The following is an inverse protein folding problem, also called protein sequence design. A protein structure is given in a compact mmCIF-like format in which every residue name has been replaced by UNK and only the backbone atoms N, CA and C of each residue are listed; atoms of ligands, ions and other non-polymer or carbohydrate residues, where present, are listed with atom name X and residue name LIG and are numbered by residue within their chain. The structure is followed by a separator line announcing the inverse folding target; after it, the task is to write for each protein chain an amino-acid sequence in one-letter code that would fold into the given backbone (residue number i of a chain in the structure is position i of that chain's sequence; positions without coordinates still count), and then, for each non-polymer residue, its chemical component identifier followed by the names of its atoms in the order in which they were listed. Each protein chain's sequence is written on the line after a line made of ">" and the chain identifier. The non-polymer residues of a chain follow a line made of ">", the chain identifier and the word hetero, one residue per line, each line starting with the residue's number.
data_IF_239395011241
#
_entry.id   IF_239395011241
#
_cell.length_a   1.000
_cell.length_b   1.000
_cell.length_c   1.000
_cell.angle_alpha   90.00
_cell.angle_beta   90.00
_cell.angle_gamma   90.00
#
_symmetry.space_group_name_H-M   'P 1'
#
loop_
_entity.id
_entity.type
_entity.pdbx_description
1 polymer ?
#
# COMPACT_ATOMS: atom_id res chain seq x y z
N UNK A 1 3.62 -3.33 -9.92
CA UNK A 1 3.99 -3.81 -8.53
C UNK A 1 2.81 -4.02 -7.91
N UNK A 2 2.87 -5.06 -7.16
CA UNK A 2 2.40 -6.23 -7.77
C UNK A 2 1.55 -7.25 -6.99
N UNK A 3 0.16 -7.82 -7.80
CA UNK A 3 -0.53 -8.92 -6.75
C UNK A 3 0.06 -10.27 -7.83
N UNK A 4 0.50 -10.79 -6.94
CA UNK A 4 1.46 -11.91 -7.56
C UNK A 4 3.63 -11.68 -7.63
N UNK A 5 3.39 -12.11 -7.04
CA UNK A 5 5.21 -11.82 -6.45
C UNK A 5 5.88 -12.84 -7.59
N UNK A 6 5.33 -13.22 -8.33
CA UNK A 6 5.21 -14.95 -9.09
C UNK A 6 7.21 -15.03 -9.63
N UNK A 7 7.19 -13.35 -9.85
CA UNK A 7 8.91 -13.85 -10.79
C UNK A 7 9.56 -12.82 -10.07
N UNK A 8 9.60 -12.41 -9.46
CA UNK A 8 10.16 -11.04 -8.34
C UNK A 8 10.78 -11.27 -6.44
N UNK A 9 10.02 -12.64 -6.68
CA UNK A 9 10.45 -13.07 -5.14
C UNK A 9 10.21 -14.50 -4.80
N UNK A 10 11.44 -15.10 -5.77
CA UNK A 10 12.34 -16.13 -5.94
C UNK A 10 12.97 -16.35 -4.56
N UNK A 11 13.63 -17.42 -4.47
CA UNK A 11 14.47 -17.98 -3.51
C UNK A 11 15.69 -16.86 -3.64
N UNK A 12 15.97 -16.14 -2.53
CA UNK A 12 17.16 -15.58 -2.89
C UNK A 12 18.41 -16.88 -2.51
N UNK A 13 19.84 -16.31 -3.09
CA UNK A 13 20.63 -17.29 -2.01
C UNK A 13 21.68 -16.62 -1.14
N UNK A 14 22.27 -16.88 -0.36
CA UNK A 14 23.31 -15.93 0.49
C UNK A 14 24.63 -15.40 -0.74
N UNK A 15 24.97 -16.37 -1.53
CA UNK A 15 25.85 -15.79 -3.05
C UNK A 15 25.51 -14.27 -3.51
N UNK A 16 23.92 -13.88 -3.48
CA UNK A 16 23.81 -12.99 -4.08
C UNK A 16 23.56 -11.83 -2.92
N UNK A 17 24.52 -11.71 -1.91
CA UNK A 17 24.59 -10.80 -1.03
C UNK A 17 26.00 -10.29 -0.94
N UNK A 18 26.59 -8.91 -0.48
CA UNK A 18 27.40 -8.42 -0.23
C UNK A 18 28.17 -8.68 0.90
N UNK A 19 29.39 -8.33 1.27
CA UNK A 19 29.92 -9.13 2.72
C UNK A 19 29.31 -7.84 3.76
N UNK A 20 28.89 -7.03 3.49
CA UNK A 20 28.07 -6.05 4.18
C UNK A 20 26.59 -6.51 4.70
N UNK A 21 26.20 -6.58 3.30
CA UNK A 21 24.62 -7.13 3.67
C UNK A 21 24.88 -8.39 4.79
N UNK A 22 26.02 -9.74 4.42
CA UNK A 22 25.60 -10.62 5.27
C UNK A 22 26.13 -10.61 6.09
N UNK A 23 26.80 -9.64 7.05
CA UNK A 23 27.11 -9.28 8.41
C UNK A 23 26.15 -8.58 9.04
N UNK A 24 25.27 -8.09 8.14
CA UNK A 24 23.96 -7.43 9.45
C UNK A 24 23.03 -9.11 9.36
N UNK A 25 23.22 -10.02 8.75
CA UNK A 25 22.22 -10.99 9.02
C UNK A 25 22.17 -11.42 10.36
N UNK A 26 21.31 -11.68 11.20
CA UNK A 26 21.11 -12.17 12.59
C UNK A 26 21.71 -13.88 12.42
N UNK A 27 22.33 -14.19 13.47
CA UNK A 27 23.01 -15.75 13.91
C UNK A 27 22.36 -16.11 14.84
N UNK A 28 21.17 -15.93 15.60
CA UNK A 28 20.03 -15.84 16.25
C UNK A 28 19.08 -16.13 15.88
N UNK A 29 18.05 -16.83 16.43
CA UNK A 29 16.80 -17.14 15.92
C UNK A 29 15.90 -15.22 15.82
N UNK A 30 15.18 -14.90 15.30
CA UNK A 30 14.59 -13.46 15.03
C UNK A 30 13.06 -13.79 14.71
N UNK A 31 12.57 -12.62 14.80
CA UNK A 31 11.59 -12.27 14.09
C UNK A 31 11.67 -11.34 13.11
N UNK A 32 11.01 -10.82 12.27
CA UNK A 32 11.10 -9.90 11.17
C UNK A 32 9.75 -9.01 11.36
N UNK A 33 9.76 -7.81 10.87
CA UNK A 33 8.41 -6.73 10.54
C UNK A 33 8.79 -5.91 9.57
N UNK A 34 9.09 -5.73 8.21
CA UNK A 34 9.36 -5.29 7.70
C UNK A 34 8.61 -3.53 7.24
N UNK A 35 8.46 -2.94 7.81
CA UNK A 35 7.72 -1.80 7.94
C UNK A 35 8.59 -0.13 8.27
N UNK A 36 7.82 0.17 7.78
CA UNK A 36 8.27 1.97 8.45
C UNK A 36 7.38 2.20 9.64
N UNK A 37 8.02 3.16 10.68
CA UNK A 37 7.68 3.37 11.82
C UNK A 37 6.58 4.03 11.70
N UNK A 38 5.70 4.32 11.10
CA UNK A 38 4.38 5.03 10.80
C UNK A 38 3.59 4.79 12.19
N UNK A 39 2.60 5.46 12.91
CA UNK A 39 1.28 4.76 13.81
C UNK A 39 0.67 3.97 14.01
N UNK A 40 0.27 3.84 12.36
CA UNK A 40 -0.93 2.75 12.36
C UNK A 40 0.00 1.39 12.03
N UNK A 41 1.60 1.23 12.06
CA UNK A 41 2.16 -0.27 12.13
C UNK A 41 2.24 -0.35 13.63
N UNK A 42 1.82 0.33 14.84
CA UNK A 42 1.94 -0.66 15.98
C UNK A 42 3.00 -0.99 16.30
N UNK A 43 4.16 -0.49 16.06
CA UNK A 43 5.58 -0.96 16.85
C UNK A 43 5.56 -0.87 18.28
N UNK A 44 5.04 -0.04 18.84
CA UNK A 44 5.31 0.36 20.63
C UNK A 44 4.41 -1.19 21.13
N UNK A 45 2.52 -2.05 20.73
CA UNK A 45 2.56 -2.74 21.19
C UNK A 45 3.05 -4.03 21.05
N UNK A 46 3.43 -4.24 20.03
CA UNK A 46 4.00 -5.04 18.87
C UNK A 46 5.53 -5.46 20.21
N UNK A 47 6.38 -4.66 20.38
CA UNK A 47 7.10 -4.39 21.13
C UNK A 47 7.07 -4.28 22.62
N UNK A 48 5.90 -4.48 22.92
CA UNK A 48 5.32 -4.92 24.99
C UNK A 48 5.01 -6.03 24.43
N UNK A 49 4.44 -6.90 23.80
CA UNK A 49 4.58 -8.10 23.32
C UNK A 49 5.87 -9.27 23.50
N UNK A 50 6.70 -8.76 22.46
CA UNK A 50 7.65 -8.94 22.76
C UNK A 50 8.59 -9.29 24.18
N UNK A 51 7.84 -7.98 24.63
CA UNK A 51 9.06 -8.20 26.20
C UNK A 51 8.39 -9.18 27.04
N UNK A 52 6.77 -9.20 26.57
CA UNK A 52 5.97 -10.44 27.64
C UNK A 52 6.57 -11.73 27.08
N UNK A 53 6.68 -12.34 25.76
CA UNK A 53 7.20 -13.00 25.14
C UNK A 53 8.56 -13.57 25.75
N UNK A 54 9.70 -12.68 25.61
CA UNK A 54 10.89 -12.85 26.16
C UNK A 54 10.96 -13.08 27.57
N UNK A 55 10.14 -12.74 28.44
CA UNK A 55 10.32 -12.93 29.75
C UNK A 55 9.52 -14.51 30.29
N UNK A 56 8.66 -14.81 29.78
CA UNK A 56 7.91 -15.54 29.85
C UNK A 56 8.78 -17.12 29.18
N UNK A 57 9.29 -17.07 28.11
CA UNK A 57 9.94 -17.77 27.44
C UNK A 57 11.79 -17.94 28.32
N UNK A 58 12.07 -17.08 28.18
CA UNK A 58 13.49 -16.91 28.68
C UNK A 58 14.28 -17.57 27.25
N UNK A 59 13.96 -17.15 25.80
CA UNK A 59 14.62 -17.47 24.79
C UNK A 59 15.47 -16.64 24.38
N UNK A 60 16.65 -16.87 23.79
CA UNK A 60 17.11 -16.18 22.86
C UNK A 60 16.80 -15.43 21.17
N UNK A 61 15.89 -14.80 21.29
CA UNK A 61 15.57 -13.79 20.04
C UNK A 61 16.03 -12.70 20.19
N UNK A 62 15.98 -11.83 18.83
CA UNK A 62 15.96 -11.08 18.15
C UNK A 62 14.48 -10.69 17.53
N UNK A 63 14.71 -9.16 17.34
CA UNK A 63 13.36 -8.64 16.82
C UNK A 63 13.66 -7.58 15.73
N UNK A 64 14.22 -8.00 14.63
CA UNK A 64 14.48 -7.34 13.03
C UNK A 64 13.65 -6.54 12.59
N UNK A 65 13.60 -4.94 12.33
CA UNK A 65 13.06 -3.93 11.65
C UNK A 65 13.51 -3.69 10.60
N UNK A 66 13.16 -3.57 9.29
CA UNK A 66 13.25 -2.83 8.29
C UNK A 66 12.21 -1.70 7.84
N UNK A 67 13.12 -0.70 6.93
CA UNK A 67 12.47 0.81 6.47
C UNK A 67 12.36 1.75 6.36
N UNK A 68 11.89 2.65 6.87
CA UNK A 68 12.73 4.43 6.89
C UNK A 68 12.87 4.23 8.35
N UNK A 69 13.84 4.48 8.77
CA UNK A 69 14.47 4.33 9.94
C UNK A 69 14.07 5.64 11.24
N UNK A 70 13.39 6.84 10.56
CA UNK A 70 12.99 7.69 10.82
C UNK A 70 12.20 7.64 12.14
N UNK A 71 12.16 8.04 13.56
CA UNK A 71 11.63 7.64 14.96
C UNK A 71 12.48 6.51 15.42
N UNK A 72 13.40 5.78 15.21
CA UNK A 72 13.78 4.66 15.43
C UNK A 72 14.54 4.98 16.95
N UNK A 73 15.36 5.87 17.06
CA UNK A 73 15.38 6.17 18.31
C UNK A 73 15.11 6.61 19.32
N UNK A 74 13.54 6.88 19.34
CA UNK A 74 12.67 7.11 20.26
C UNK A 74 12.25 5.71 20.56
N UNK A 75 11.60 4.60 20.05
CA UNK A 75 11.78 3.50 20.20
C UNK A 75 12.82 2.65 20.99
N UNK A 76 13.88 2.68 20.07
CA UNK A 76 15.04 2.14 20.54
C UNK A 76 15.80 2.22 22.47
N UNK A 77 15.27 3.65 22.79
CA UNK A 77 15.25 4.16 23.53
C UNK A 77 14.61 3.72 24.59
N UNK A 78 13.27 3.88 24.52
CA UNK A 78 12.39 2.87 25.54
C UNK A 78 12.54 1.66 25.81
N UNK A 79 12.52 1.39 24.55
CA UNK A 79 12.89 -0.38 24.45
C UNK A 79 14.32 -0.80 24.56
N UNK A 80 15.18 -0.20 25.06
CA UNK A 80 16.51 -0.31 25.53
C UNK A 80 17.29 -1.83 25.88
N UNK A 81 16.28 -2.20 26.89
CA UNK A 81 16.70 -3.87 27.08
C UNK A 81 16.38 -4.93 26.43
N UNK A 82 15.56 -4.82 25.39
CA UNK A 82 15.00 -5.78 24.27
C UNK A 82 16.30 -5.93 23.56
N UNK A 83 16.10 -6.46 22.97
CA UNK A 83 17.48 -7.11 21.76
C UNK A 83 16.85 -6.92 20.37
N UNK A 84 16.51 -5.99 19.95
CA UNK A 84 16.13 -5.08 18.30
C UNK A 84 16.69 -4.61 17.65
N UNK A 85 16.73 -4.71 16.48
CA UNK A 85 17.89 -4.11 15.39
C UNK A 85 16.49 -3.46 14.35
N UNK A 86 17.15 -2.01 14.00
CA UNK A 86 16.24 -1.95 12.72
C UNK A 86 17.39 -1.84 11.70
N UNK A 87 17.19 -2.10 10.79
CA UNK A 87 18.21 -2.27 9.22
C UNK A 87 18.32 -1.50 8.50
N UNK A 88 17.31 -0.63 8.48
CA UNK A 88 16.92 0.61 7.51
C UNK A 88 16.17 0.16 6.50
N UNK A 89 16.33 0.78 5.03
CA UNK A 89 16.52 0.18 3.89
C UNK A 89 16.99 -0.91 3.56
N UNK A 90 16.47 -1.88 3.63
CA UNK A 90 17.51 -3.13 2.61
C UNK A 90 17.18 -3.55 1.07
N UNK A 91 18.54 -3.92 0.05
CA UNK A 91 18.55 -4.18 -0.92
C UNK A 91 17.00 -6.13 -1.25
N UNK A 92 16.70 -5.45 -2.00
CA UNK A 92 15.80 -7.17 -2.06
C UNK A 92 16.00 -8.40 -1.73
N UNK A 93 17.34 -8.85 -2.01
CA UNK A 93 18.11 -9.97 -1.85
C UNK A 93 18.33 -9.80 -0.66
N UNK A 94 18.56 -8.82 0.17
CA UNK A 94 18.42 -9.45 1.52
C UNK A 94 17.67 -9.41 2.25
N UNK A 95 16.56 -8.61 1.58
CA UNK A 95 15.05 -8.58 2.33
C UNK A 95 14.56 -10.03 2.26
N UNK A 96 14.94 -10.73 1.19
CA UNK A 96 14.15 -12.49 1.15
C UNK A 96 14.85 -13.28 1.68
N UNK A 97 16.41 -13.29 1.71
CA UNK A 97 17.17 -13.36 3.56
C UNK A 97 16.70 -13.30 4.23
N UNK A 98 16.08 -12.18 4.69
CA UNK A 98 15.18 -12.19 6.13
C UNK A 98 14.48 -12.98 6.16
N UNK A 99 13.67 -13.05 5.41
CA UNK A 99 12.16 -13.49 5.38
C UNK A 99 12.33 -14.81 5.42
N UNK A 100 13.20 -15.43 4.52
CA UNK A 100 13.59 -16.99 4.91
C UNK A 100 14.31 -17.67 5.73
N UNK A 101 15.22 -16.75 6.65
CA UNK A 101 15.45 -16.88 8.12
C UNK A 101 14.93 -16.87 8.74
N UNK A 102 13.55 -15.94 9.16
CA UNK A 102 12.94 -15.39 9.83
C UNK A 102 12.30 -16.51 10.94
N UNK A 103 12.28 -16.53 12.68
CA UNK A 103 11.47 -17.50 13.06
C UNK A 103 10.29 -17.58 12.70
N UNK A 104 9.19 -16.08 12.27
CA UNK A 104 8.18 -15.33 11.39
C UNK A 104 8.42 -14.34 11.66
N UNK A 105 7.19 -13.89 10.11
CA UNK A 105 7.01 -12.80 10.50
C UNK A 105 6.07 -12.21 11.28
N UNK A 106 6.03 -10.88 12.18
CA UNK A 106 5.48 -10.53 13.13
C UNK A 106 4.55 -9.26 12.76
N UNK A 107 3.40 -8.91 12.00
CA UNK A 107 2.74 -7.95 11.32
C UNK A 107 1.50 -7.03 11.70
N UNK A 108 1.35 -6.75 13.07
CA UNK A 108 0.59 -6.49 13.72
C UNK A 108 0.17 -5.49 13.52
N UNK A 109 -0.11 -4.61 12.83
CA UNK A 109 -0.60 -2.86 11.99
C UNK A 109 -1.85 -2.94 12.32
N UNK A 110 -2.11 -1.97 12.52
CA UNK A 110 -3.96 -1.25 13.12
C UNK A 110 -4.66 -1.03 11.63
N UNK A 111 -3.79 -0.73 10.40
CA UNK A 111 -4.40 -0.60 9.82
C UNK A 111 -3.30 -1.08 7.83
N UNK A 112 -4.07 -1.92 7.37
CA UNK A 112 -3.24 -1.93 6.08
C UNK A 112 -4.77 -2.02 4.78
N UNK A 113 -3.65 -1.03 3.36
CA UNK A 113 -4.48 -1.65 2.25
C UNK A 113 -4.69 -2.57 1.77
N UNK A 114 -3.71 -3.12 1.72
CA UNK A 114 -3.80 -4.94 0.94
C UNK A 114 -2.76 -5.96 2.04
N UNK A 115 -1.76 -5.93 2.56
CA UNK A 115 -1.08 -6.75 3.17
C UNK A 115 0.27 -7.90 2.25
N UNK A 116 0.82 -6.70 1.46
CA UNK A 116 2.06 -7.73 0.64
C UNK A 116 3.34 -8.27 1.74
N UNK A 117 3.44 -7.67 2.82
CA UNK A 117 4.64 -8.37 3.96
C UNK A 117 4.19 -9.84 3.75
N UNK A 118 2.37 -10.20 3.84
CA UNK A 118 2.01 -11.53 4.19
C UNK A 118 2.31 -12.67 3.18
N UNK A 119 1.93 -11.97 1.69
CA UNK A 119 2.68 -12.61 0.37
C UNK A 119 3.69 -13.06 0.53
N UNK A 120 4.75 -11.91 0.69
CA UNK A 120 6.41 -12.29 0.88
C UNK A 120 6.95 -13.36 1.78
N UNK A 121 6.21 -13.15 2.77
CA UNK A 121 6.32 -14.68 3.99
C UNK A 121 6.00 -15.92 3.25
N UNK A 122 4.79 -15.99 2.43
CA UNK A 122 3.95 -17.18 2.44
C UNK A 122 5.16 -17.53 0.46
N UNK A 123 5.81 -16.90 -0.02
CA UNK A 123 7.03 -16.83 -1.08
C UNK A 123 8.13 -17.09 -0.41
N UNK A 124 8.35 -16.87 0.58
CA UNK A 124 9.61 -17.42 1.22
C UNK A 124 9.53 -18.66 2.46
N UNK A 125 8.20 -19.25 2.26
CA UNK A 125 7.97 -20.27 3.45
C UNK A 125 8.45 -19.75 4.39
N UNK A 126 7.90 -18.22 4.82
CA UNK A 126 8.00 -17.88 6.49
C UNK A 126 6.58 -17.88 7.06
N UNK A 127 6.34 -18.90 8.14
CA UNK A 127 5.12 -18.32 8.94
C UNK A 127 4.70 -17.00 9.85
N UNK A 128 3.44 -16.64 9.41
CA UNK A 128 3.06 -15.59 9.85
C UNK A 128 2.36 -15.62 11.32
N UNK A 129 2.10 -14.56 11.83
CA UNK A 129 1.39 -14.00 13.08
C UNK A 129 1.20 -12.64 12.59
N UNK A 130 -0.10 -12.03 12.34
CA UNK A 130 -0.32 -10.70 12.23
C UNK A 130 -2.10 -10.04 12.74
N UNK A 131 -2.40 -9.46 12.15
CA UNK A 131 -3.80 -8.80 12.97
C UNK A 131 -4.52 -9.55 11.97
N UNK A 132 -6.02 -9.33 12.92
CA UNK A 132 -7.01 -10.38 12.50
C UNK A 132 -7.88 -8.92 12.09
N UNK A 133 -7.57 -7.69 11.60
CA UNK A 133 -8.64 -6.58 11.34
C UNK A 133 -7.96 -5.91 9.23
N UNK A 134 -8.84 -5.04 8.80
CA UNK A 134 -8.46 -4.57 7.70
C UNK A 134 -8.43 -5.45 6.45
N UNK A 135 -7.68 -5.37 5.53
CA UNK A 135 -7.43 -6.86 4.45
C UNK A 135 -6.67 -7.75 5.23
N UNK A 136 -6.04 -7.64 5.83
CA UNK A 136 -5.08 -9.01 6.43
C UNK A 136 -6.05 -10.18 6.84
N UNK A 137 -6.82 -10.62 7.25
CA UNK A 137 -8.14 -11.51 7.43
C UNK A 137 -7.72 -12.26 5.85
N UNK A 138 -8.08 -10.99 5.11
CA UNK A 138 -8.51 -11.73 3.76
C UNK A 138 -6.98 -11.85 2.73
N UNK A 139 -6.11 -11.47 3.00
CA UNK A 139 -5.03 -12.00 2.49
C UNK A 139 -4.51 -13.48 3.21
N UNK A 140 -4.81 -13.37 4.33
CA UNK A 140 -3.97 -14.62 4.90
C UNK A 140 -4.53 -15.85 5.47
N UNK A 141 -6.24 -15.64 5.88
CA UNK A 141 -7.05 -16.57 6.30
C UNK A 141 -6.13 -18.03 7.03
N UNK A 142 -6.59 -19.08 6.90
CA UNK A 142 -6.03 -19.78 7.47
C UNK A 142 -4.56 -20.60 7.92
N UNK A 143 -3.95 -19.75 6.88
CA UNK A 143 -2.59 -19.71 6.91
C UNK A 143 -1.45 -18.91 7.68
N UNK A 144 -2.75 -18.04 8.27
CA UNK A 144 -2.00 -17.00 9.30
C UNK A 144 -2.69 -18.04 10.75
N UNK A 145 -1.64 -16.99 11.61
CA UNK A 145 -2.26 -16.70 13.15
C UNK A 145 -2.11 -15.71 13.25
N UNK A 146 -3.74 -15.04 13.57
CA UNK A 146 -3.92 -13.57 13.92
C UNK A 146 -5.34 -13.51 15.52
N UNK A 147 -4.60 -12.21 15.97
CA UNK A 147 -5.64 -11.30 17.28
C UNK A 147 -5.62 -10.21 16.49
N UNK A 148 -6.31 -9.63 17.45
CA UNK A 148 -6.24 -8.25 17.62
C UNK A 148 -5.21 -7.64 17.67
N UNK A 149 -4.96 -6.38 17.20
CA UNK A 149 -3.31 -5.29 17.23
C UNK A 149 -3.48 -4.77 18.45
N UNK A 150 -4.84 -4.42 18.94
CA UNK A 150 -4.72 -3.88 20.60
C UNK A 150 -4.53 -4.37 21.34
N UNK A 151 -5.01 -6.11 21.51
CA UNK A 151 -4.49 -7.40 22.41
C UNK A 151 -2.93 -7.45 22.44
N UNK A 152 -2.10 -7.01 23.28
CA UNK A 152 -0.67 -7.22 23.21
C UNK A 152 -0.39 -8.51 24.16
N UNK A 153 -1.43 -8.92 24.97
CA UNK A 153 -1.26 -10.36 25.69
C UNK A 153 -1.59 -11.66 24.46
N UNK A 154 -2.40 -11.35 23.50
CA UNK A 154 -2.80 -12.15 22.64
C UNK A 154 -1.37 -12.28 21.81
N UNK A 155 -0.99 -11.04 21.31
CA UNK A 155 0.43 -11.02 20.58
C UNK A 155 1.47 -12.07 21.43
N UNK A 156 1.67 -11.54 22.51
CA UNK A 156 2.46 -12.19 22.90
C UNK A 156 2.15 -14.16 22.89
N UNK A 157 1.16 -14.81 23.02
CA UNK A 157 0.85 -16.01 22.83
C UNK A 157 1.16 -16.62 21.55
N UNK A 158 0.98 -15.99 20.58
CA UNK A 158 0.74 -16.30 19.59
C UNK A 158 2.58 -16.28 19.06
N UNK A 159 2.97 -15.47 19.22
CA UNK A 159 5.22 -15.12 19.77
C UNK A 159 5.40 -16.73 20.03
N UNK A 160 4.92 -17.24 21.74
CA UNK A 160 5.14 -18.15 21.95
C UNK A 160 4.88 -19.54 21.60
N UNK A 161 3.54 -19.54 21.02
CA UNK A 161 2.79 -20.68 19.41
C UNK A 161 3.79 -20.46 18.88
N UNK A 162 4.11 -19.93 18.19
CA UNK A 162 5.01 -20.04 16.53
C UNK A 162 6.59 -20.83 17.26
N UNK A 163 7.17 -19.84 17.97
CA UNK A 163 8.74 -20.53 18.38
C UNK A 163 8.49 -22.11 19.32
N UNK A 164 7.56 -22.25 19.55
CA UNK A 164 7.31 -23.72 20.72
C UNK A 164 7.10 -24.62 19.56
N UNK A 165 5.84 -24.71 18.79
CA UNK A 165 5.40 -25.60 17.47
C UNK A 165 5.70 -25.41 16.50
N UNK A 166 7.19 -26.10 16.45
CA UNK A 166 7.58 -26.66 14.77
C UNK A 166 6.84 -27.50 13.54
N UNK A 167 5.69 -28.15 14.24
CA UNK A 167 5.00 -28.61 13.62
C UNK A 167 3.83 -27.71 13.02
N UNK A 168 3.15 -26.95 13.64
CA UNK A 168 2.71 -25.60 13.46
C UNK A 168 2.86 -24.88 12.22
N UNK A 169 4.36 -24.44 12.99
CA UNK A 169 4.94 -23.78 11.19
C UNK A 169 4.96 -24.41 10.29
N UNK A 170 4.77 -25.80 10.33
CA UNK A 170 5.16 -26.34 8.93
C UNK A 170 4.00 -26.00 8.12
N UNK A 171 2.98 -26.44 9.09
CA UNK A 171 1.54 -26.54 8.59
C UNK A 171 0.84 -25.75 7.91
N UNK A 172 1.57 -23.88 8.92
CA UNK A 172 0.97 -22.68 8.32
C UNK A 172 2.03 -22.22 6.82
N UNK A 173 2.91 -22.84 6.51
CA UNK A 173 3.93 -22.23 5.57
C UNK A 173 3.59 -23.27 4.71
N UNK A 174 2.89 -24.77 4.63
CA UNK A 174 1.92 -25.50 3.39
C UNK A 174 1.36 -24.72 3.39
N UNK A 175 0.00 -24.45 4.07
CA UNK A 175 -1.08 -23.25 3.98
C UNK A 175 -0.68 -22.33 3.17
N UNK A 176 0.29 -21.04 3.56
CA UNK A 176 1.19 -19.68 2.86
C UNK A 176 1.36 -20.12 1.68
N UNK A 177 2.07 -21.31 0.87
CA UNK A 177 2.53 -21.96 -0.38
C UNK A 177 1.29 -22.18 -0.81
N UNK A 178 -0.04 -22.28 -0.26
CA UNK A 178 -1.41 -22.99 -1.60
C UNK A 178 -1.83 -21.41 -1.70
N UNK A 179 -2.12 -20.74 -0.03
CA UNK A 179 -2.51 -19.74 -0.45
C UNK A 179 -2.00 -18.89 -1.38
N UNK A 180 -1.02 -18.53 -1.39
CA UNK A 180 -0.09 -17.31 -2.61
C UNK A 180 -0.44 -17.73 -3.91
N UNK A 181 -0.61 -18.55 -4.18
CA UNK A 181 -0.99 -19.26 -5.33
C UNK A 181 -2.59 -18.76 -5.79
N UNK A 182 -3.29 -18.01 -5.11
CA UNK A 182 -4.28 -17.26 -4.94
C UNK A 182 -4.39 -15.83 -5.40
N UNK A 183 -3.87 -15.53 -5.85
CA UNK A 183 -2.86 -14.02 -5.65
C UNK A 183 -2.36 -13.76 -6.71
N UNK A 184 -2.77 -13.04 -8.23
CA UNK A 184 -1.97 -13.21 -9.56
C UNK A 184 -2.94 -11.78 -10.09
N UNK A 185 -2.20 -10.56 -10.97
CA UNK A 185 -2.20 -9.75 -11.42
C UNK A 185 -3.56 -10.32 -12.49
N UNK A 186 -3.69 -11.08 -12.98
CA UNK A 186 -4.58 -11.87 -13.81
C UNK A 186 -5.89 -11.73 -13.32
N UNK A 187 -5.84 -12.71 -12.26
CA UNK A 187 -6.99 -12.44 -11.01
C UNK A 187 -7.63 -11.36 -10.75
N UNK A 188 -6.66 -10.53 -10.65
CA UNK A 188 -6.86 -8.83 -9.99
C UNK A 188 -7.65 -8.16 -10.98
N UNK A 189 -6.86 -8.43 -12.22
CA UNK A 189 -7.84 -7.34 -12.96
C UNK A 189 -8.86 -8.32 -13.90
N UNK A 190 -9.20 -9.55 -13.43
CA UNK A 190 -10.37 -10.18 -13.47
C UNK A 190 -11.54 -10.10 -12.95
N UNK A 191 -10.81 -10.20 -11.80
CA UNK A 191 -12.25 -9.53 -10.14
C UNK A 191 -12.28 -8.30 -10.90
N UNK A 192 -11.41 -7.27 -10.89
CA UNK A 192 -11.97 -5.98 -10.98
C UNK A 192 -13.04 -5.69 -12.28
N UNK A 193 -12.92 -6.80 -13.79
CA UNK A 193 -13.51 -6.36 -14.94
C UNK A 193 -14.64 -7.25 -14.36
N UNK A 194 -15.07 -7.97 -13.53
CA UNK A 194 -16.33 -9.11 -12.93
C UNK A 194 -16.75 -7.84 -12.29
N UNK A 195 -16.51 -6.93 -11.39
CA UNK A 195 -16.96 -6.38 -10.46
C UNK A 195 -18.06 -4.76 -11.46
N UNK A 196 -16.92 -4.37 -12.39
CA UNK A 196 -17.17 -3.30 -13.38
C UNK A 196 -18.35 -4.15 -14.18
N UNK A 197 -18.38 -5.15 -14.85
CA UNK A 197 -19.14 -5.45 -15.34
C UNK A 197 -20.40 -5.99 -14.53
N UNK A 198 -20.55 -6.21 -13.11
CA UNK A 198 -21.34 -6.60 -12.19
C UNK A 198 -22.36 -4.77 -12.12
N UNK A 199 -21.23 -4.22 -11.77
CA UNK A 199 -22.26 -2.40 -11.66
C UNK A 199 -22.88 -1.96 -12.94
N UNK A 200 -21.91 -2.32 -14.32
CA UNK A 200 -22.36 -1.54 -15.19
C UNK A 200 -23.51 -2.38 -15.91
N UNK A 201 -23.67 -3.34 -16.20
CA UNK A 201 -24.71 -4.38 -16.81
C UNK A 201 -26.16 -3.74 -16.16
N UNK A 202 -26.17 -2.82 -15.29
CA UNK A 202 -27.73 -2.45 -14.86
C UNK A 202 -27.98 -1.19 -14.84
N UNK A 203 -27.22 -0.22 -15.68
CA UNK A 203 -27.42 0.66 -16.41
C UNK A 203 -26.91 1.27 -17.20
N UNK A 204 -26.93 1.37 -18.83
CA UNK A 204 -26.99 1.79 -19.84
C UNK A 204 -26.60 0.67 -21.19
N UNK A 205 -27.21 0.96 -21.97
CA UNK A 205 -26.64 0.55 -23.16
C UNK A 205 -25.52 0.68 -23.39
N UNK A 206 -24.13 0.08 -23.15
CA UNK A 206 -22.62 0.63 -23.74
C UNK A 206 -22.56 1.18 -25.03
N UNK A 207 -23.00 2.56 -25.37
CA UNK A 207 -22.53 3.29 -26.46
C UNK A 207 -21.27 2.73 -26.51
N UNK A 208 -20.94 1.73 -27.14
CA UNK A 208 -19.67 1.70 -27.62
C UNK A 208 -19.10 2.58 -28.39
N UNK A 209 -18.10 3.62 -27.73
CA UNK A 209 -18.17 5.29 -28.08
C UNK A 209 -16.69 4.36 -29.29
N UNK A 210 -18.12 4.19 -30.40
CA UNK A 210 -17.11 4.08 -32.06
C UNK A 210 -16.09 5.67 -31.80
N UNK A 211 -15.25 5.49 -31.83
CA UNK A 211 -14.17 6.68 -31.83
C UNK A 211 -14.14 6.41 -33.30
N UNK A 212 -15.01 6.81 -34.07
CA UNK A 212 -15.09 6.85 -35.45
C UNK A 212 -13.78 7.49 -35.70
N UNK A 213 -12.77 7.15 -36.76
CA UNK A 213 -11.56 7.99 -37.40
C UNK A 213 -11.70 9.00 -37.58
N UNK A 214 -10.97 9.90 -36.52
CA UNK A 214 -11.49 11.72 -36.47
C UNK A 214 -10.89 11.73 -35.15
N UNK A 215 -9.65 13.13 -34.92
CA UNK A 215 -8.95 13.69 -34.78
C UNK A 215 -9.91 14.06 -33.23
N UNK A 216 -10.31 13.17 -32.19
CA UNK A 216 -11.20 13.17 -31.48
C UNK A 216 -10.74 14.05 -30.50
N UNK A 217 -10.64 15.65 -29.46
CA UNK A 217 -10.24 15.62 -28.11
C UNK A 217 -11.49 15.27 -27.39
N UNK A 218 -11.64 14.64 -26.51
CA UNK A 218 -12.52 14.15 -25.64
C UNK A 218 -12.26 15.47 -24.12
N UNK A 219 -12.96 15.04 -23.49
CA UNK A 219 -13.38 16.06 -22.63
C UNK A 219 -12.62 14.95 -21.42
N UNK A 220 -11.48 15.52 -20.62
CA UNK A 220 -11.24 14.86 -19.27
C UNK A 220 -11.27 15.16 -18.20
N UNK A 221 -11.82 14.89 -17.46
CA UNK A 221 -12.36 15.47 -16.36
C UNK A 221 -11.35 14.71 -14.89
N UNK A 222 -10.96 15.89 -14.28
CA UNK A 222 -9.67 15.32 -13.27
C UNK A 222 -10.47 15.67 -12.03
N UNK A 223 -10.53 14.93 -10.84
CA UNK A 223 -11.03 14.91 -9.34
C UNK A 223 -10.12 15.29 -8.30
N UNK A 224 -9.70 15.95 -8.01
CA UNK A 224 -9.04 15.89 -6.98
C UNK A 224 -9.40 16.43 -5.10
N UNK A 225 -9.18 15.06 -4.73
CA UNK A 225 -9.62 14.87 -3.02
C UNK A 225 -8.26 15.41 -2.59
N UNK A 226 -8.54 16.24 -1.46
CA UNK A 226 -8.49 17.43 -0.53
C UNK A 226 -8.42 17.13 1.02
N UNK A 227 -7.53 17.02 2.03
CA UNK A 227 -7.86 17.13 3.18
C UNK A 227 -6.45 17.73 3.91
N UNK A 228 -6.31 18.90 4.41
CA UNK A 228 -5.20 19.47 5.20
C UNK A 228 -4.07 19.18 4.42
N UNK A 229 -3.95 19.91 3.30
CA UNK A 229 -2.59 19.66 1.95
C UNK A 229 -2.50 20.81 1.79
N UNK A 230 -2.45 21.79 2.45
CA UNK A 230 -2.08 23.40 1.82
C UNK A 230 -0.63 23.49 1.48
N UNK A 231 0.12 22.36 2.03
CA UNK A 231 1.55 22.59 1.18
C UNK A 231 1.80 21.95 0.18
N UNK A 232 1.02 20.70 -0.16
CA UNK A 232 1.48 20.29 -1.39
C UNK A 232 0.09 20.93 -2.76
N UNK A 233 -1.09 21.08 -2.20
CA UNK A 233 -2.01 21.28 -3.00
C UNK A 233 -2.26 22.21 -4.29
N UNK A 234 -1.16 23.31 -4.16
CA UNK A 234 -1.08 24.43 -5.37
C UNK A 234 0.07 23.75 -6.26
N UNK A 235 0.91 22.82 -6.10
CA UNK A 235 1.49 22.03 -7.21
C UNK A 235 1.00 21.39 -7.94
N UNK A 236 -0.07 20.37 -7.24
CA UNK A 236 -0.83 19.75 -7.55
C UNK A 236 -2.01 20.09 -8.38
N UNK A 237 -2.93 21.56 -8.58
CA UNK A 237 -3.48 22.71 -8.80
C UNK A 237 -2.72 22.55 -10.19
N UNK A 238 -1.62 23.58 -10.26
CA UNK A 238 -0.85 24.22 -11.07
C UNK A 238 -0.47 22.91 -11.96
N UNK A 239 -0.11 21.60 -11.31
CA UNK A 239 0.39 20.76 -12.29
C UNK A 239 -0.67 20.09 -13.59
N UNK A 240 -2.06 20.21 -13.06
CA UNK A 240 -3.90 20.60 -13.93
C UNK A 240 -3.78 21.47 -14.86
N UNK A 241 -3.91 22.83 -14.45
CA UNK A 241 -3.87 24.14 -14.88
C UNK A 241 -2.82 24.00 -15.87
N UNK A 242 -1.55 23.93 -15.92
CA UNK A 242 -0.27 24.26 -16.57
C UNK A 242 -0.01 22.56 -17.75
N UNK A 243 -1.26 21.85 -17.38
CA UNK A 243 -1.26 21.13 -18.69
C UNK A 243 -1.80 21.06 -20.34
N UNK A 244 -0.37 20.67 -21.63
CA UNK A 244 -0.59 21.31 -22.69
C UNK A 244 -1.86 21.05 -23.59
N UNK A 245 -2.98 19.82 -23.04
CA UNK A 245 -4.20 19.59 -23.20
C UNK A 245 -5.25 20.16 -23.27
N UNK A 246 -5.85 21.09 -24.24
CA UNK A 246 -6.98 21.98 -24.19
C UNK A 246 -7.91 21.86 -23.29
N UNK A 247 -8.96 20.51 -23.40
CA UNK A 247 -10.12 19.88 -22.94
C UNK A 247 -10.34 19.37 -21.47
N UNK A 248 -9.68 20.36 -20.60
CA UNK A 248 -9.99 19.61 -19.09
C UNK A 248 -11.30 20.75 -18.54
N UNK A 249 -11.67 19.32 -17.53
CA UNK A 249 -12.56 19.70 -16.57
C UNK A 249 -12.05 19.28 -15.27
N UNK A 250 -11.79 20.59 -14.12
CA UNK A 250 -11.29 20.00 -13.26
C UNK A 250 -12.15 20.77 -11.82
N UNK A 251 -12.01 19.56 -10.99
CA UNK A 251 -12.57 19.76 -9.65
C UNK A 251 -11.91 19.20 -8.24
N UNK A 252 -12.05 20.13 -7.36
CA UNK A 252 -11.35 19.65 -6.32
C UNK A 252 -12.34 19.62 -5.36
N UNK A 253 -12.46 18.23 -4.13
CA UNK A 253 -13.54 18.35 -3.50
C UNK A 253 -12.47 18.30 -2.03
N UNK A 254 -12.62 19.08 -1.29
CA UNK A 254 -11.69 20.10 -0.17
C UNK A 254 -12.93 19.06 1.05
N UNK A 255 -12.39 18.04 2.00
CA UNK A 255 -12.77 17.43 3.17
C UNK A 255 -13.18 18.26 4.17
N UNK A 256 -13.44 19.79 4.07
CA UNK A 256 -13.31 20.50 5.15
C UNK A 256 -12.08 21.02 6.67
N UNK A 257 -10.98 21.16 4.97
CA UNK A 257 -10.00 21.13 5.29
C UNK A 257 -9.73 22.45 6.91
N UNK A 258 -8.91 22.28 7.78
CA UNK A 258 -8.66 23.74 8.91
C UNK A 258 -7.31 24.29 8.40
N UNK A 259 -6.09 23.78 7.45
CA UNK A 259 -5.06 24.43 7.02
C UNK A 259 -5.31 25.22 6.03
N UNK A 260 -4.55 25.99 5.41
CA UNK A 260 -4.59 26.91 4.18
C UNK A 260 -5.34 26.47 3.11
N UNK A 261 -5.67 25.12 2.90
CA UNK A 261 -5.92 24.42 1.78
C UNK A 261 -7.08 25.16 1.44
N UNK A 262 -8.29 25.80 1.70
CA UNK A 262 -9.42 26.64 1.22
C UNK A 262 -8.94 27.93 1.07
N UNK A 263 -7.97 28.66 1.42
CA UNK A 263 -7.53 29.85 0.89
C UNK A 263 -6.72 29.74 -0.21
N UNK A 264 -6.15 28.24 -0.14
CA UNK A 264 -5.66 28.73 -1.78
C UNK A 264 -6.26 27.92 -3.18
N UNK A 265 -7.18 27.43 -2.47
CA UNK A 265 -8.65 27.39 -3.61
C UNK A 265 -9.02 28.70 -3.80
N UNK A 266 -9.55 29.44 -3.00
CA UNK A 266 -10.21 30.40 -3.01
C UNK A 266 -9.23 31.49 -4.03
N UNK A 267 -8.01 31.43 -3.83
CA UNK A 267 -7.24 32.05 -4.60
C UNK A 267 -6.72 31.97 -6.19
N UNK A 268 -7.55 30.31 -6.58
CA UNK A 268 -7.73 30.42 -8.02
C UNK A 268 -9.19 30.84 -8.98
N UNK A 269 -9.75 31.60 -8.06
CA UNK A 269 -11.19 32.36 -8.51
C UNK A 269 -12.06 31.19 -9.43
N UNK A 270 -12.22 31.04 -10.43
CA UNK A 270 -13.43 30.44 -10.97
C UNK A 270 -12.62 29.55 -12.33
N UNK A 271 -11.28 29.48 -12.06
CA UNK A 271 -10.44 28.54 -12.94
C UNK A 271 -10.87 27.15 -12.98
N UNK A 272 -11.62 26.74 -11.81
CA UNK A 272 -11.87 25.33 -11.68
C UNK A 272 -12.88 24.99 -10.46
N UNK A 273 -13.90 24.28 -10.91
CA UNK A 273 -14.54 24.27 -9.90
C UNK A 273 -13.58 23.74 -8.91
N UNK A 274 -14.75 23.76 -7.09
CA UNK A 274 -14.40 23.72 -5.73
C UNK A 274 -15.12 23.29 -4.95
N UNK A 275 -15.19 22.39 -4.44
CA UNK A 275 -16.24 22.00 -3.18
C UNK A 275 -15.81 22.04 -1.56
N UNK A 276 -15.65 22.68 -0.69
CA UNK A 276 -14.98 22.18 0.48
C UNK A 276 -16.24 22.46 1.81
N UNK A 277 -15.94 20.60 2.27
CA UNK A 277 -17.52 20.15 3.28
C UNK A 277 -16.29 18.95 3.60
N UNK A 278 -17.09 18.58 5.01
CA UNK A 278 -16.34 17.13 5.61
C UNK A 278 -17.14 15.89 4.69
N UNK A 279 -16.26 15.01 4.45
CA UNK A 279 -16.26 13.64 4.42
C UNK A 279 -15.86 12.16 4.85
N UNK A 280 -16.33 11.46 4.48
CA UNK A 280 -16.23 10.14 5.04
C UNK A 280 -14.42 9.46 4.50
N UNK A 281 -13.70 10.23 4.33
CA UNK A 281 -11.81 10.16 3.67
C UNK A 281 -12.08 9.88 2.10
N UNK A 282 -11.42 9.98 1.66
CA UNK A 282 -10.90 10.51 0.23
C UNK A 282 -11.51 9.41 -0.70
N UNK A 283 -11.99 8.22 -0.73
CA UNK A 283 -12.93 7.61 -1.51
C UNK A 283 -14.80 8.42 -1.14
N UNK A 284 -15.39 9.03 -0.14
CA UNK A 284 -15.77 9.73 -0.59
C UNK A 284 -15.97 11.09 -1.53
N UNK A 285 -15.03 11.63 -1.14
CA UNK A 285 -13.99 12.82 -1.48
C UNK A 285 -14.22 12.67 -3.35
N UNK A 286 -13.89 11.59 -3.54
CA UNK A 286 -13.54 11.10 -4.88
C UNK A 286 -15.26 10.95 -5.60
N UNK A 287 -15.65 9.91 -5.43
CA UNK A 287 -17.39 9.90 -5.00
C UNK A 287 -18.28 10.95 -5.85
N UNK A 288 -17.62 11.98 -4.14
CA UNK A 288 -18.58 13.31 -4.54
C UNK A 288 -17.65 14.10 -6.05
N UNK A 289 -16.60 14.17 -6.10
CA UNK A 289 -16.09 14.78 -7.67
C UNK A 289 -17.09 14.15 -8.52
N UNK A 290 -16.88 12.81 -8.61
CA UNK A 290 -17.25 12.21 -10.02
C UNK A 290 -18.65 12.46 -10.47
N UNK A 291 -19.60 12.65 -9.50
CA UNK A 291 -21.12 12.92 -9.72
C UNK A 291 -21.05 14.49 -10.42
N UNK A 292 -19.74 15.40 -10.32
CA UNK A 292 -20.01 16.82 -10.60
C UNK A 292 -19.51 16.63 -12.16
N UNK A 293 -18.71 16.36 -12.74
CA UNK A 293 -17.69 15.64 -13.72
C UNK A 293 -18.61 15.30 -14.84
N UNK A 294 -18.17 15.30 -16.11
CA UNK A 294 -18.82 15.31 -17.21
C UNK A 294 -17.95 14.84 -18.78
N UNK A 295 -16.66 14.61 -18.22
CA UNK A 295 -15.85 14.05 -19.32
C UNK A 295 -16.15 12.44 -19.61
N UNK A 296 -15.28 12.23 -20.91
CA UNK A 296 -15.26 11.16 -21.36
C UNK A 296 -14.40 10.32 -20.62
N UNK A 297 -13.23 11.22 -20.65
CA UNK A 297 -11.83 10.40 -19.67
C UNK A 297 -12.16 11.03 -18.30
N UNK A 298 -12.35 10.13 -17.79
CA UNK A 298 -12.07 10.32 -16.23
C UNK A 298 -11.28 10.05 -15.09
N UNK A 299 -11.05 10.75 -14.92
CA UNK A 299 -9.35 10.70 -13.89
C UNK A 299 -9.63 11.29 -12.53
N UNK A 300 -8.63 10.97 -11.54
CA UNK A 300 -8.54 11.11 -10.43
C UNK A 300 -7.16 11.54 -9.92
N UNK A 301 -7.08 12.77 -9.14
CA UNK A 301 -5.36 12.79 -8.71
C UNK A 301 -5.15 13.42 -7.50
N UNK A 302 -4.28 13.35 -6.59
CA UNK A 302 -4.60 13.10 -5.34
C UNK A 302 -3.86 14.79 -5.14
N UNK A 303 -4.15 15.18 -4.01
CA UNK A 303 -3.42 16.78 -3.84
C UNK A 303 -2.38 16.72 -3.18
N UNK A 304 -1.60 15.69 -3.24
CA UNK A 304 -0.34 15.88 -3.13
C UNK A 304 0.43 15.23 -4.40
N UNK A 305 -0.34 14.97 -5.53
CA UNK A 305 0.25 14.36 -6.81
C UNK A 305 0.18 14.84 -7.64
N UNK A 306 1.73 14.90 -8.50
CA UNK A 306 1.95 16.11 -9.41
C UNK A 306 2.05 15.77 -10.97
N UNK A 307 1.15 15.91 -12.28
CA UNK A 307 1.42 15.77 -13.58
C UNK A 307 2.17 15.89 -13.94
N UNK A 308 3.42 15.31 -14.45
CA UNK A 308 3.97 15.39 -15.24
C UNK A 308 3.84 17.19 -16.48
N UNK A 309 4.27 16.94 -17.17
CA UNK A 309 4.24 18.20 -18.88
C UNK A 309 3.81 16.91 -19.86
N UNK A 310 2.58 17.28 -20.25
CA UNK A 310 1.82 16.62 -21.21
C UNK A 310 1.27 15.49 -21.19
N UNK A 311 1.32 15.00 -19.54
CA UNK A 311 0.82 13.94 -19.44
C UNK A 311 -0.73 13.71 -19.76
N UNK A 312 -1.70 14.23 -19.66
CA UNK A 312 -3.07 14.25 -20.38
C UNK A 312 -3.18 13.99 -21.44
N UNK A 313 -2.09 14.70 -22.49
CA UNK A 313 -2.29 14.74 -24.04
C UNK A 313 -1.82 13.21 -24.36
N UNK A 314 -0.62 12.43 -23.68
CA UNK A 314 -0.12 11.54 -23.70
C UNK A 314 -0.92 10.34 -23.84
N UNK A 315 -1.99 10.99 -22.69
CA UNK A 315 -2.79 9.65 -22.19
C UNK A 315 -4.40 9.23 -23.11
N UNK A 316 -4.37 10.82 -23.84
CA UNK A 316 -5.83 10.80 -24.96
C UNK A 316 -5.33 9.90 -25.65
N UNK A 317 -3.96 10.44 -26.50
CA UNK A 317 -3.51 10.05 -27.69
C UNK A 317 -3.47 8.59 -27.52
N UNK A 318 -3.14 7.83 -26.63
CA UNK A 318 -3.03 6.22 -26.49
C UNK A 318 -4.16 5.31 -26.44
N UNK A 319 -5.16 6.56 -25.59
CA UNK A 319 -6.66 5.87 -25.66
C UNK A 319 -6.81 6.23 -27.02
N UNK A 320 -7.14 7.10 -27.74
CA UNK A 320 -7.66 7.33 -29.31
C UNK A 320 -7.04 6.33 -30.03
N UNK A 321 -5.58 5.62 -30.07
CA UNK A 321 -4.88 4.69 -30.59
C UNK A 321 -4.83 3.23 -30.07
N UNK A 322 -5.92 2.89 -29.21
CA UNK A 322 -6.30 2.00 -28.51
C UNK A 322 -7.62 1.77 -27.79
N UNK A 323 -8.33 2.02 -28.67
CA UNK A 323 -10.03 1.85 -28.38
C UNK A 323 -10.71 0.89 -27.23
N UNK A 324 -10.10 -0.01 -27.40
CA UNK A 324 -10.04 -1.10 -26.89
C UNK A 324 -9.69 -1.31 -25.25
N UNK A 325 -8.65 -0.04 -24.63
CA UNK A 325 -8.48 -0.10 -23.60
C UNK A 325 -9.04 0.52 -22.89
N UNK A 326 -9.75 0.18 -21.48
CA UNK A 326 -10.51 0.97 -20.35
C UNK A 326 -10.00 1.99 -19.68
N UNK A 327 -8.86 1.77 -19.29
CA UNK A 327 -7.77 2.23 -18.43
C UNK A 327 -6.34 2.69 -18.57
N UNK A 328 -5.92 3.70 -18.33
CA UNK A 328 -4.59 4.03 -18.24
C UNK A 328 -3.62 4.77 -17.08
N UNK A 329 -2.71 4.11 -16.87
CA UNK A 329 -1.96 4.54 -15.43
C UNK A 329 -0.40 4.98 -15.75
N UNK A 330 -0.32 6.02 -15.32
CA UNK A 330 1.53 6.39 -15.45
C UNK A 330 2.36 5.59 -14.46
N UNK A 331 3.61 5.81 -14.66
CA UNK A 331 4.67 5.38 -13.75
C UNK A 331 4.45 6.76 -12.72
N UNK A 332 5.32 6.30 -11.72
CA UNK A 332 5.39 7.67 -10.43
C UNK A 332 7.02 8.00 -10.13
N UNK A 333 7.31 9.40 -10.28
CA UNK A 333 8.73 9.45 -9.19
C UNK A 333 7.93 9.94 -7.91
N UNK A 334 8.80 9.57 -7.00
CA UNK A 334 8.60 9.74 -5.70
C UNK A 334 9.90 10.93 -5.24
N UNK A 335 9.10 12.11 -4.93
CA UNK A 335 9.70 13.06 -4.72
C UNK A 335 9.83 13.55 -3.26
N UNK A 336 9.68 12.98 -2.03
CA UNK A 336 9.58 12.33 -0.56
C UNK A 336 11.26 13.50 -0.13
#
# INVERSE_FOLDING_TARGET
>A
MNPGLSDEFQKARLSDLSEEERAVIPEKDFFLYPANLWPHKNHQRTLEAFSSFLRETGREVEFIFTGNPEGWETIRTRFSHLPIRHLGFVGTSLLKILYQKASALVFFSLYEGFGIPLLEAFYSGTPVICSNTTSLPEIGGDAVLSCDPTDVAAMSRLMCEIVENAALREILVQKGKERQGKFSWVRSATNLMEALRRVGNDRAEVKTACWTTGNHYPLVSIVTPSYNQGRFLRYSIESVLNQSYPHIEYVVIDGGSSDESVEILKSYGNKFKWVSEPDEGQTDAINKGFRLIRGDIRAYLNSDDVLLPKSVERIVDYLNKNPEVDLVYGDAYYID
#
